data_IF_996974875815
#
_entry.id   IF_996974875815
#
_cell.length_a   1.000
_cell.length_b   1.000
_cell.length_c   1.000
_cell.angle_alpha   90.00
_cell.angle_beta   90.00
_cell.angle_gamma   90.00
#
_symmetry.space_group_name_H-M   'P 1'
#
loop_
_entity.id
_entity.type
_entity.pdbx_description
1 polymer ?
#
# COMPACT_ATOMS: atom_id res chain seq x y z
N UNK A 1 -34.52 -1.50 5.65
CA UNK A 1 -33.26 -0.34 5.51
C UNK A 1 -32.73 0.12 7.15
N UNK A 2 -31.69 0.37 6.89
CA UNK A 2 -31.34 0.03 8.13
C UNK A 2 -31.71 1.06 9.27
N UNK A 3 -31.72 1.26 10.50
CA UNK A 3 -32.44 2.00 11.42
C UNK A 3 -30.94 3.20 11.44
N UNK A 4 -32.00 4.64 11.69
CA UNK A 4 -31.74 5.90 12.48
C UNK A 4 -31.73 5.82 13.59
N UNK A 5 -30.98 6.24 14.66
CA UNK A 5 -31.52 7.25 15.65
C UNK A 5 -30.03 8.23 16.21
N UNK A 6 -30.76 9.56 16.74
CA UNK A 6 -29.63 10.09 17.13
C UNK A 6 -29.50 9.33 18.82
N UNK A 7 -28.09 9.69 19.32
CA UNK A 7 -27.15 9.00 20.34
C UNK A 7 -26.41 10.52 20.55
N UNK A 8 -26.69 11.18 21.90
CA UNK A 8 -26.05 12.08 22.28
C UNK A 8 -25.95 13.26 21.33
N UNK A 9 -26.60 13.70 20.01
CA UNK A 9 -26.64 15.12 19.60
C UNK A 9 -26.38 14.52 17.86
N UNK A 10 -25.63 13.43 17.75
CA UNK A 10 -24.71 12.50 17.16
C UNK A 10 -25.78 11.31 16.18
N UNK A 11 -25.82 11.52 14.62
CA UNK A 11 -26.26 10.40 13.83
C UNK A 11 -25.78 8.90 13.74
N UNK A 12 -26.69 7.72 14.32
CA UNK A 12 -26.28 6.52 14.34
C UNK A 12 -27.05 5.65 13.54
N UNK A 13 -26.02 4.89 12.77
CA UNK A 13 -26.94 3.51 12.18
C UNK A 13 -27.13 2.31 12.99
N UNK A 14 -28.11 1.44 12.62
CA UNK A 14 -28.36 0.02 12.87
C UNK A 14 -27.32 -0.62 12.13
N UNK A 15 -26.17 -1.37 12.57
CA UNK A 15 -25.18 -2.12 11.86
C UNK A 15 -25.35 -3.68 12.18
N UNK A 16 -25.53 -4.12 11.43
CA UNK A 16 -26.43 -5.50 10.82
C UNK A 16 -25.27 -6.31 9.75
N UNK A 17 -25.15 -7.53 10.22
CA UNK A 17 -24.14 -8.50 9.68
C UNK A 17 -25.15 -9.84 9.37
N UNK A 18 -24.81 -10.22 7.94
CA UNK A 18 -24.85 -11.69 7.65
C UNK A 18 -24.23 -12.32 8.43
N UNK A 19 -24.51 -13.48 9.04
CA UNK A 19 -24.73 -14.41 10.25
C UNK A 19 -24.25 -15.76 9.39
N UNK A 20 -23.19 -16.29 9.61
CA UNK A 20 -22.59 -17.41 8.79
C UNK A 20 -22.32 -18.65 10.04
N UNK A 21 -22.69 -19.99 9.80
CA UNK A 21 -22.65 -21.10 10.47
C UNK A 21 -21.13 -21.32 10.87
N UNK A 22 -20.73 -21.80 11.78
CA UNK A 22 -19.26 -22.35 11.99
C UNK A 22 -18.84 -22.73 10.64
N UNK A 23 -19.15 -24.00 10.26
CA UNK A 23 -18.97 -25.04 8.71
C UNK A 23 -18.41 -23.65 7.30
N UNK A 24 -19.65 -22.71 7.21
CA UNK A 24 -19.01 -21.62 6.67
C UNK A 24 -18.36 -20.79 6.69
N UNK A 25 -18.01 -20.63 7.88
CA UNK A 25 -17.00 -19.55 8.54
C UNK A 25 -15.67 -20.03 8.35
N UNK A 26 -15.57 -21.56 8.86
CA UNK A 26 -14.04 -22.29 8.38
C UNK A 26 -13.76 -21.95 6.61
N UNK A 27 -14.43 -22.63 5.93
CA UNK A 27 -14.79 -22.48 4.54
C UNK A 27 -14.09 -21.03 3.95
N UNK A 28 -14.73 -19.83 4.51
CA UNK A 28 -13.89 -18.98 3.69
C UNK A 28 -13.12 -17.99 4.62
N UNK A 29 -12.50 -18.40 5.82
CA UNK A 29 -11.34 -18.40 6.00
C UNK A 29 -10.07 -19.24 5.86
N UNK A 30 -10.70 -20.43 4.93
CA UNK A 30 -9.41 -21.12 4.86
C UNK A 30 -9.30 -20.64 2.91
N UNK A 31 -10.27 -20.10 2.59
CA UNK A 31 -10.40 -19.91 1.41
C UNK A 31 -9.48 -18.04 1.39
N UNK A 32 -10.05 -17.60 2.34
CA UNK A 32 -8.93 -16.06 1.94
C UNK A 32 -7.99 -16.01 2.57
N UNK A 33 -7.56 -16.83 3.06
CA UNK A 33 -5.61 -17.02 3.32
C UNK A 33 -5.35 -17.94 2.73
N UNK A 34 -5.63 -18.86 1.89
CA UNK A 34 -5.15 -19.29 0.62
C UNK A 34 -5.13 -18.42 -0.40
N UNK A 35 -6.02 -17.71 -0.46
CA UNK A 35 -5.83 -16.28 -1.62
C UNK A 35 -4.81 -15.50 -1.19
N UNK A 36 -4.73 -15.39 -0.53
CA UNK A 36 -3.60 -14.23 0.03
C UNK A 36 -2.43 -14.73 0.34
N UNK A 37 -1.92 -16.11 0.47
CA UNK A 37 -0.86 -16.72 0.58
C UNK A 37 -0.13 -16.67 -0.48
N UNK A 38 -0.62 -17.04 -1.60
CA UNK A 38 -0.40 -16.23 -3.23
C UNK A 38 0.41 -15.49 -3.57
N UNK A 39 -0.18 -14.29 -2.53
CA UNK A 39 0.60 -13.05 -2.81
C UNK A 39 1.73 -12.75 -2.54
N UNK A 40 2.46 -12.32 -3.62
CA UNK A 40 4.56 -12.12 -3.79
C UNK A 40 4.34 -10.86 -4.01
N UNK A 41 5.75 -10.35 -3.91
CA UNK A 41 6.33 -9.41 -4.09
C UNK A 41 6.74 -9.78 -5.51
N UNK A 42 6.20 -8.97 -6.38
CA UNK A 42 6.77 -8.98 -7.72
C UNK A 42 7.61 -7.80 -8.69
N UNK A 43 8.43 -7.68 -9.08
CA UNK A 43 9.26 -6.86 -9.47
C UNK A 43 9.09 -6.90 -11.55
N UNK A 44 8.36 -7.81 -12.12
CA UNK A 44 8.64 -7.96 -13.31
C UNK A 44 7.17 -7.85 -13.83
N UNK A 45 6.96 -6.64 -14.03
CA UNK A 45 5.25 -5.79 -14.92
C UNK A 45 5.87 -6.17 -16.33
N UNK A 46 4.58 -6.52 -17.15
CA UNK A 46 4.10 -5.85 -17.71
C UNK A 46 3.86 -4.67 -18.22
N UNK A 47 3.67 -4.19 -19.35
CA UNK A 47 3.80 -2.35 -19.93
C UNK A 47 2.30 -2.60 -20.18
N UNK A 48 1.17 -3.73 -20.22
CA UNK A 48 0.14 -3.70 -21.13
C UNK A 48 -1.01 -2.91 -19.90
N UNK A 49 -1.92 -2.04 -20.40
CA UNK A 49 -2.36 -1.08 -19.46
C UNK A 49 -3.70 -1.60 -18.96
N UNK A 50 -3.68 -1.13 -17.62
CA UNK A 50 -4.72 -1.03 -16.77
C UNK A 50 -5.53 0.00 -16.97
N UNK A 51 -7.85 -0.95 -16.92
CA UNK A 51 -7.79 -0.11 -16.74
C UNK A 51 -8.44 0.92 -15.69
N UNK A 52 -8.55 2.41 -15.96
CA UNK A 52 -8.10 3.35 -14.80
C UNK A 52 -9.68 2.97 -13.62
N UNK A 53 -10.98 2.46 -14.15
CA UNK A 53 -11.71 2.34 -12.90
C UNK A 53 -11.19 0.96 -11.94
N UNK A 54 -10.63 0.00 -12.85
CA UNK A 54 -9.89 -0.74 -11.99
C UNK A 54 -8.77 -0.53 -10.76
N UNK A 55 -8.46 0.41 -10.90
CA UNK A 55 -7.31 1.28 -9.94
C UNK A 55 -8.50 2.00 -9.44
N UNK A 56 -9.12 2.92 -9.69
CA UNK A 56 -10.63 4.04 -8.49
C UNK A 56 -11.23 2.99 -7.24
N UNK A 57 -11.43 1.57 -8.22
CA UNK A 57 -11.98 0.71 -7.27
C UNK A 57 -10.91 -0.17 -5.93
N UNK A 58 -9.90 0.06 -6.42
CA UNK A 58 -8.84 -0.46 -5.68
C UNK A 58 -8.43 0.31 -4.30
N UNK A 59 -8.50 1.76 -4.82
CA UNK A 59 -7.85 2.99 -4.09
C UNK A 59 -9.40 3.42 -3.09
N UNK A 60 -10.51 3.23 -3.63
CA UNK A 60 -11.74 3.22 -3.02
C UNK A 60 -11.70 1.68 -1.90
N UNK A 61 -11.36 1.07 -2.03
CA UNK A 61 -11.12 -0.34 -1.56
C UNK A 61 -10.05 -0.27 -0.14
N UNK A 62 -9.29 0.72 -0.27
CA UNK A 62 -7.87 0.81 0.72
C UNK A 62 -8.48 2.26 1.34
N UNK A 63 -9.25 3.40 0.91
CA UNK A 63 -9.75 3.98 1.88
C UNK A 63 -10.72 3.75 2.26
N UNK A 64 -11.73 2.52 2.70
CA UNK A 64 -12.84 2.09 3.38
C UNK A 64 -11.79 1.30 4.83
N UNK A 65 -10.24 1.70 4.77
CA UNK A 65 -9.54 0.97 5.98
C UNK A 65 -9.89 1.99 7.06
N UNK A 66 -9.79 1.16 8.65
CA UNK A 66 -9.78 2.14 9.71
C UNK A 66 -9.14 3.69 9.83
N UNK A 67 -9.27 4.33 10.34
CA UNK A 67 -8.24 5.02 11.18
C UNK A 67 -9.04 5.89 12.51
N UNK A 68 -7.73 6.45 13.16
CA UNK A 68 -7.25 7.09 14.33
C UNK A 68 -8.48 8.53 14.50
N UNK A 69 -10.06 8.41 15.12
CA UNK A 69 -10.81 9.19 15.12
C UNK A 69 -11.67 9.08 13.51
N UNK A 70 -11.52 8.33 12.85
CA UNK A 70 -12.32 8.58 11.77
C UNK A 70 -11.62 9.53 10.33
N UNK A 71 -10.21 10.15 10.80
CA UNK A 71 -9.72 11.06 10.42
C UNK A 71 -9.18 10.89 8.87
N UNK A 72 -8.76 9.20 8.71
CA UNK A 72 -8.20 9.08 6.74
C UNK A 72 -7.10 10.12 6.45
N UNK A 73 -6.17 9.54 7.56
CA UNK A 73 -4.52 10.36 7.01
C UNK A 73 -4.04 10.30 5.82
N UNK A 74 -4.62 9.73 4.55
CA UNK A 74 -4.02 9.36 3.27
C UNK A 74 -4.18 9.90 2.45
N UNK A 75 -3.46 10.28 1.45
CA UNK A 75 -3.70 10.77 -0.17
C UNK A 75 -2.81 9.65 -1.14
N UNK A 76 -4.00 8.88 -1.88
CA UNK A 76 -3.20 8.25 -3.20
C UNK A 76 -3.04 9.02 -3.92
N UNK A 77 -1.69 9.11 -4.42
CA UNK A 77 -1.28 9.83 -5.55
C UNK A 77 -1.22 8.82 -6.91
N UNK A 78 -1.38 8.28 -8.04
CA UNK A 78 -1.76 8.13 -8.98
C UNK A 78 -0.84 8.11 -9.88
N UNK A 79 -0.32 7.87 -10.60
CA UNK A 79 1.18 8.48 -11.58
C UNK A 79 1.07 7.23 -12.74
N UNK A 80 0.26 7.80 -13.89
CA UNK A 80 0.47 6.84 -15.33
C UNK A 80 1.46 7.64 -16.53
N UNK A 81 1.67 8.98 -16.28
CA UNK A 81 2.00 9.57 -17.00
C UNK A 81 4.04 8.61 -17.02
N UNK A 82 4.23 8.88 -18.40
CA UNK A 82 5.94 7.86 -18.87
C UNK A 82 6.86 9.14 -18.03
N UNK A 83 6.84 10.33 -18.23
CA UNK A 83 7.82 11.32 -17.53
C UNK A 83 7.70 11.39 -16.28
N UNK A 84 6.35 11.47 -15.53
CA UNK A 84 6.42 11.78 -13.86
C UNK A 84 7.45 10.37 -13.41
N UNK A 85 6.59 9.01 -14.07
CA UNK A 85 7.52 7.66 -13.74
C UNK A 85 8.75 8.12 -13.89
N UNK A 86 9.52 8.44 -14.72
CA UNK A 86 10.92 8.87 -14.96
C UNK A 86 11.58 9.12 -14.00
N UNK A 87 11.08 10.80 -14.08
CA UNK A 87 11.63 11.57 -12.73
C UNK A 87 11.47 10.60 -11.32
N UNK A 88 10.48 10.11 -10.97
CA UNK A 88 10.84 8.97 -9.98
C UNK A 88 11.81 8.12 -9.96
N UNK A 89 11.88 7.39 -10.79
CA UNK A 89 12.92 6.65 -11.25
C UNK A 89 14.21 6.97 -11.11
N UNK A 90 14.38 8.11 -11.78
CA UNK A 90 15.83 8.29 -11.40
C UNK A 90 16.09 9.17 -10.38
N UNK A 91 15.47 9.77 -9.49
CA UNK A 91 15.24 9.99 -8.15
C UNK A 91 15.68 8.95 -6.98
N UNK A 92 14.59 8.36 -7.39
CA UNK A 92 14.79 6.86 -6.50
C UNK A 92 15.96 5.75 -6.42
N UNK A 93 16.54 5.69 -8.10
CA UNK A 93 17.75 4.88 -8.24
C UNK A 93 19.11 5.65 -7.99
N UNK A 94 19.21 7.03 -7.30
CA UNK A 94 20.13 7.89 -6.99
C UNK A 94 20.11 7.36 -5.76
N UNK A 95 18.65 7.54 -4.90
CA UNK A 95 18.84 7.63 -3.41
C UNK A 95 19.33 5.94 -3.19
N UNK A 96 18.60 4.93 -4.01
CA UNK A 96 18.83 3.61 -3.63
C UNK A 96 20.72 3.28 -3.85
N UNK A 97 21.34 3.92 -5.03
CA UNK A 97 22.99 3.99 -5.41
C UNK A 97 23.55 4.68 -3.96
N UNK A 98 23.29 5.74 -3.56
CA UNK A 98 23.56 6.11 -2.09
C UNK A 98 23.47 5.21 -0.92
N UNK A 99 22.21 4.33 -0.52
CA UNK A 99 21.88 3.26 0.48
C UNK A 99 22.83 2.46 0.07
N UNK A 100 23.00 2.21 -1.13
CA UNK A 100 23.70 0.44 -1.17
C UNK A 100 24.84 0.45 -1.28
N UNK A 101 25.47 1.68 -1.75
CA UNK A 101 27.04 2.29 -1.79
C UNK A 101 27.57 2.82 -0.41
N UNK A 102 26.76 3.15 0.47
CA UNK A 102 27.31 4.22 1.70
C UNK A 102 26.29 4.01 2.93
N UNK A 103 25.32 4.50 2.93
CA UNK A 103 24.15 4.36 3.81
C UNK A 103 23.99 3.09 4.57
N UNK A 104 23.41 1.74 3.68
CA UNK A 104 22.95 0.45 4.32
C UNK A 104 23.99 -0.18 5.02
N UNK A 105 24.01 -1.16 6.27
CA UNK A 105 24.23 -1.90 7.04
C UNK A 105 24.73 -2.78 6.58
N UNK A 106 26.08 -3.89 6.33
CA UNK A 106 26.59 -5.00 5.65
C UNK A 106 25.46 -6.08 6.14
N UNK A 107 24.80 -6.31 7.40
CA UNK A 107 23.86 -7.13 8.05
C UNK A 107 22.33 -6.37 7.10
N UNK A 108 21.91 -5.89 6.63
CA UNK A 108 20.73 -5.19 5.69
C UNK A 108 21.15 -5.83 4.59
N UNK A 109 22.19 -5.71 3.99
CA UNK A 109 22.54 -6.73 2.92
C UNK A 109 23.02 -7.48 2.33
N UNK A 110 22.94 -8.52 3.47
CA UNK A 110 23.08 -9.61 3.69
C UNK A 110 21.57 -10.22 3.49
N UNK A 111 20.78 -9.29 3.82
CA UNK A 111 19.04 -9.79 3.90
C UNK A 111 18.76 -9.51 2.84
N UNK A 112 19.27 -8.65 1.98
CA UNK A 112 18.46 -8.41 0.71
C UNK A 112 19.38 -9.18 -0.15
N UNK A 113 20.33 -10.65 -0.11
CA UNK A 113 20.77 -11.05 -0.96
C UNK A 113 19.77 -12.27 -1.43
N UNK A 114 19.32 -13.01 -0.55
CA UNK A 114 18.34 -13.93 -0.84
C UNK A 114 17.14 -13.25 -1.97
N UNK A 115 16.97 -11.94 -2.05
CA UNK A 115 15.95 -11.34 -2.19
C UNK A 115 16.34 -10.49 -4.19
N UNK A 116 17.90 -10.52 -4.50
CA UNK A 116 18.57 -10.34 -5.48
C UNK A 116 17.84 -8.86 -5.82
N UNK A 117 17.66 -7.94 -4.94
CA UNK A 117 16.99 -6.87 -5.05
C UNK A 117 18.47 -5.50 -5.30
N UNK A 118 19.17 -4.60 -6.27
CA UNK A 118 20.01 -4.08 -5.95
C UNK A 118 19.26 -1.98 -6.31
N UNK A 119 20.04 -1.42 -6.70
CA UNK A 119 19.51 -0.02 -6.74
C UNK A 119 18.94 0.16 -7.78
N UNK A 120 18.70 -0.60 -9.11
CA UNK A 120 18.39 -0.56 -10.55
C UNK A 120 17.05 -0.54 -10.07
N UNK A 121 15.96 0.40 -10.34
CA UNK A 121 14.28 0.24 -10.12
C UNK A 121 13.30 0.28 -11.37
N UNK A 122 13.80 -0.76 -13.01
CA UNK A 122 13.21 -0.25 -13.73
C UNK A 122 11.85 -0.67 -13.90
N UNK A 123 11.27 -1.27 -13.13
CA UNK A 123 10.12 -1.32 -12.82
C UNK A 123 8.80 -0.46 -12.39
N UNK A 124 9.74 0.82 -12.06
CA UNK A 124 9.17 2.08 -12.08
C UNK A 124 8.68 2.70 -12.91
N UNK A 125 9.32 2.62 -14.38
CA UNK A 125 8.47 3.06 -15.42
C UNK A 125 7.61 1.56 -16.30
N UNK A 126 8.20 0.52 -16.22
CA UNK A 126 7.41 -0.36 -16.63
C UNK A 126 6.00 -0.93 -15.85
N UNK A 127 5.84 -0.78 -14.54
CA UNK A 127 4.66 -0.76 -14.58
C UNK A 127 3.83 0.39 -14.67
N UNK A 128 2.27 -0.04 -15.49
CA UNK A 128 1.19 0.60 -15.98
C UNK A 128 0.74 2.14 -14.71
N UNK A 129 1.42 1.58 -13.29
CA UNK A 129 1.05 2.90 -12.43
C UNK A 129 1.71 2.58 -11.28
N UNK A 130 2.28 4.27 -10.97
CA UNK A 130 2.50 4.15 -9.66
C UNK A 130 1.69 4.52 -8.65
N UNK A 131 1.72 3.95 -7.58
CA UNK A 131 0.85 4.52 -6.29
C UNK A 131 1.23 5.05 -5.49
N UNK A 132 1.52 6.14 -5.32
CA UNK A 132 2.34 6.77 -4.07
C UNK A 132 1.53 6.97 -3.26
N UNK A 133 1.38 6.89 -1.70
CA UNK A 133 0.42 6.53 -0.51
C UNK A 133 1.53 7.80 0.42
N UNK A 134 0.68 8.82 0.31
CA UNK A 134 1.30 10.38 1.50
C UNK A 134 0.50 10.04 2.73
N UNK A 135 1.34 10.22 3.87
CA UNK A 135 0.56 10.63 5.29
C UNK A 135 0.51 11.34 5.65
N UNK A 136 -0.35 12.06 6.19
CA UNK A 136 -1.06 13.33 6.23
C UNK A 136 -0.24 13.47 7.91
N UNK A 137 0.04 14.38 8.45
CA UNK A 137 0.90 14.61 9.92
C UNK A 137 0.28 15.29 10.42
N UNK A 138 -0.84 16.00 9.78
CA UNK A 138 -2.20 17.19 10.76
C UNK A 138 -2.81 17.26 9.43
N UNK A 139 -4.00 18.01 9.22
CA UNK A 139 -5.00 18.38 8.35
C UNK A 139 -5.44 20.15 8.75
N UNK A 140 -6.20 20.57 7.85
CA UNK A 140 -6.68 21.97 8.24
C UNK A 140 -8.45 21.61 8.24
N UNK A 141 -8.53 22.32 9.34
CA UNK A 141 -10.28 22.46 9.20
C UNK A 141 -11.32 23.07 8.03
N UNK A 142 -12.29 23.90 8.40
CA UNK A 142 -12.93 24.60 7.26
C UNK A 142 -12.19 25.89 7.04
N UNK A 143 -12.02 26.45 8.34
CA UNK A 143 -11.30 27.82 8.86
C UNK A 143 -9.62 27.51 8.59
N UNK A 144 -9.77 27.14 8.37
CA UNK A 144 -8.20 26.73 7.50
C UNK A 144 -6.97 26.72 9.10
N UNK A 145 -7.64 26.31 10.26
CA UNK A 145 -6.71 25.95 11.02
C UNK A 145 -6.20 24.59 11.30
N UNK A 146 -5.34 24.49 11.97
CA UNK A 146 -4.44 23.17 11.35
C UNK A 146 -5.41 22.47 12.67
N UNK A 147 -5.31 21.11 12.34
CA UNK A 147 -6.18 19.67 13.44
C UNK A 147 -4.92 18.73 13.42
N UNK A 148 -4.90 17.91 14.30
CA UNK A 148 -4.44 16.82 14.31
C UNK A 148 -4.75 15.79 13.78
N UNK A 149 -4.07 14.44 13.35
CA UNK A 149 -4.30 13.37 13.01
C UNK A 149 -3.85 12.50 14.32
N UNK A 150 -4.60 11.25 14.28
CA UNK A 150 -4.26 10.40 14.85
C UNK A 150 -4.12 8.84 14.36
N UNK A 151 -2.56 8.43 15.01
CA UNK A 151 -1.91 6.86 14.67
C UNK A 151 -2.07 6.79 12.69
N UNK A 152 -1.47 8.28 12.46
CA UNK A 152 -1.27 8.44 11.31
C UNK A 152 -0.90 7.31 10.60
N UNK A 153 0.61 7.10 10.73
CA UNK A 153 1.32 5.53 10.69
C UNK A 153 0.69 4.71 10.40
N UNK A 154 -0.08 3.96 11.64
CA UNK A 154 -0.51 2.99 11.76
C UNK A 154 -1.82 2.92 11.01
N UNK A 155 -2.59 3.80 10.62
CA UNK A 155 -4.07 4.32 9.65
C UNK A 155 -3.26 3.74 8.46
N UNK A 156 -2.25 4.72 7.67
CA UNK A 156 -1.91 4.06 6.37
C UNK A 156 -1.30 2.91 6.29
N UNK A 157 -0.80 2.11 7.59
CA UNK A 157 -0.35 0.91 7.04
C UNK A 157 -1.56 -0.12 6.75
N UNK A 158 -2.37 -0.03 7.64
CA UNK A 158 -3.81 -0.35 7.59
C UNK A 158 -4.57 -0.33 5.83
N UNK A 159 -4.64 0.70 5.31
CA UNK A 159 -4.73 1.04 4.20
C UNK A 159 -3.99 0.64 3.28
N UNK A 160 -2.63 0.44 3.28
CA UNK A 160 -1.80 -0.27 2.38
C UNK A 160 -2.09 -2.15 1.92
N UNK A 161 -2.40 -1.90 3.55
CA UNK A 161 -2.50 -3.94 3.42
C UNK A 161 -4.04 -4.12 2.69
N UNK A 162 -4.69 -3.09 3.03
CA UNK A 162 -6.12 -3.14 1.83
C UNK A 162 -6.34 -3.17 0.39
N UNK A 163 -5.08 -1.89 0.56
CA UNK A 163 -4.50 -1.49 -1.04
C UNK A 163 -4.27 -2.91 -1.73
N UNK A 164 -3.07 -3.28 -0.86
CA UNK A 164 -1.97 -4.56 -1.73
C UNK A 164 -3.56 -6.33 -1.83
N UNK A 165 -4.13 -5.76 -1.04
CA UNK A 165 -5.71 -7.18 -1.16
C UNK A 165 -5.80 -6.85 -2.09
N UNK A 166 -6.82 -5.65 -2.31
CA UNK A 166 -7.49 -4.93 -3.63
C UNK A 166 -6.63 -5.49 -4.74
N UNK A 167 -5.35 -4.73 -4.90
CA UNK A 167 -4.69 -5.48 -6.60
C UNK A 167 -4.50 -7.02 -6.54
N UNK A 168 -3.98 -7.55 -5.33
CA UNK A 168 -4.04 -9.34 -5.42
C UNK A 168 -5.28 -9.70 -6.25
N UNK A 169 -6.67 -9.11 -5.33
CA UNK A 169 -7.76 -10.17 -5.51
C UNK A 169 -8.38 -9.79 -7.01
N UNK A 170 -7.70 -8.21 -7.72
CA UNK A 170 -8.04 -7.59 -9.06
C UNK A 170 -6.83 -8.55 -10.25
N UNK A 171 -6.26 -9.76 -9.52
CA UNK A 171 -5.52 -10.45 -10.47
C UNK A 171 -4.37 -9.40 -11.09
N UNK A 172 -4.26 -8.48 -10.77
CA UNK A 172 -3.09 -7.25 -10.50
C UNK A 172 -1.73 -7.76 -9.68
N UNK A 173 -0.39 -7.53 -9.67
CA UNK A 173 0.42 -7.59 -8.58
C UNK A 173 0.95 -6.03 -8.67
N UNK A 174 1.54 -6.53 -7.28
CA UNK A 174 2.85 -5.23 -6.54
C UNK A 174 3.67 -5.44 -5.77
N UNK A 175 4.52 -4.54 -5.71
CA UNK A 175 5.38 -4.54 -4.47
C UNK A 175 5.80 -3.04 -3.75
N UNK A 176 5.75 -3.44 -2.40
CA UNK A 176 6.25 -2.06 -1.78
C UNK A 176 7.20 -1.29 -1.91
N UNK A 177 7.53 -0.12 -1.70
CA UNK A 177 9.01 0.36 -2.31
C UNK A 177 8.94 1.84 -1.32
N UNK A 178 10.75 1.95 -0.78
CA UNK A 178 10.88 3.21 0.24
C UNK A 178 12.03 3.66 -0.28
N UNK A 179 12.68 3.76 -1.28
CA UNK A 179 13.73 4.85 -1.66
C UNK A 179 13.67 5.92 -0.66
N UNK A 180 14.24 5.56 0.59
CA UNK A 180 14.79 6.70 1.22
C UNK A 180 15.95 7.42 1.31
N UNK A 181 15.76 8.50 1.70
CA UNK A 181 14.78 9.79 1.93
C UNK A 181 13.48 9.94 0.72
N UNK A 182 12.29 10.14 0.91
CA UNK A 182 11.69 9.71 0.26
C UNK A 182 10.43 11.35 -0.06
N UNK A 183 11.85 12.58 -0.20
CA UNK A 183 11.36 13.86 0.15
C UNK A 183 10.93 14.10 -1.28
N UNK A 184 11.67 13.74 -2.70
CA UNK A 184 11.73 14.11 -4.09
C UNK A 184 10.18 13.83 -4.36
N UNK A 185 9.64 13.23 -3.54
CA UNK A 185 8.50 12.41 -4.27
C UNK A 185 7.18 13.70 -4.20
N UNK A 186 7.46 14.26 -3.08
CA UNK A 186 7.05 15.15 -2.49
C UNK A 186 6.78 16.40 -3.55
N UNK A 187 8.11 16.81 -4.30
CA UNK A 187 8.27 17.88 -5.28
C UNK A 187 8.23 17.46 -6.76
N UNK A 188 8.19 16.14 -6.55
CA UNK A 188 7.64 15.50 -7.91
C UNK A 188 6.52 16.42 -8.36
N UNK A 189 5.34 16.09 -7.37
CA UNK A 189 4.24 15.41 -7.06
C UNK A 189 3.27 16.80 -6.79
N UNK A 190 3.92 17.47 -6.24
CA UNK A 190 3.93 18.70 -5.48
C UNK A 190 2.78 18.67 -4.62
N UNK A 191 3.15 17.90 -3.90
CA UNK A 191 2.54 17.76 -2.76
C UNK A 191 2.69 18.75 -1.08
N UNK A 192 1.53 19.08 -0.52
CA UNK A 192 1.51 19.87 0.58
C UNK A 192 2.42 19.71 1.40
N UNK A 193 3.12 20.51 2.75
CA UNK A 193 4.20 19.96 3.53
C UNK A 193 3.71 19.09 4.88
N UNK A 194 2.15 19.23 4.89
CA UNK A 194 1.61 18.11 5.99
C UNK A 194 1.63 17.16 5.35
N UNK A 195 1.79 16.67 3.90
CA UNK A 195 2.06 15.45 3.40
C UNK A 195 3.46 14.51 3.43
N UNK A 196 3.49 13.16 3.74
CA UNK A 196 4.73 13.12 3.71
C UNK A 196 4.86 11.65 3.24
N UNK A 197 5.82 11.53 2.58
CA UNK A 197 5.67 10.16 1.60
C UNK A 197 5.44 8.77 2.37
N UNK A 198 5.31 8.03 1.67
CA UNK A 198 5.05 6.92 3.40
C UNK A 198 5.48 5.28 2.26
N UNK A 199 4.51 5.45 1.01
CA UNK A 199 4.74 4.24 0.20
C UNK A 199 4.95 4.11 -1.43
N UNK A 200 5.45 3.69 -2.15
CA UNK A 200 5.65 3.34 -3.80
C UNK A 200 4.86 2.36 -4.05
N UNK A 201 4.06 2.11 -4.56
CA UNK A 201 3.44 0.61 -4.68
C UNK A 201 3.35 0.70 -6.35
N UNK A 202 4.11 0.21 -7.38
CA UNK A 202 3.89 0.12 -8.33
C UNK A 202 2.72 -1.05 -8.72
N UNK A 203 2.12 -0.82 -9.52
CA UNK A 203 0.84 -1.83 -9.81
C UNK A 203 0.76 -2.21 -11.33
N UNK A 204 0.33 -3.56 -11.64
CA UNK A 204 0.26 -3.83 -13.17
C UNK A 204 -0.19 -5.21 -12.97
N UNK A 205 -0.20 -6.19 -14.57
CA UNK A 205 -0.05 -7.56 -14.72
C UNK A 205 1.38 -8.01 -14.53
N UNK A 206 1.55 -9.07 -13.93
CA UNK A 206 2.60 -9.60 -14.25
C UNK A 206 3.59 -9.98 -15.41
N UNK A 207 5.00 -10.26 -15.60
CA UNK A 207 5.12 -9.83 -16.81
C UNK A 207 5.08 -11.98 -17.33
N UNK A 208 5.55 -12.46 -18.49
CA UNK A 208 5.21 -13.31 -19.13
C UNK A 208 6.03 -14.10 -18.55
N UNK A 209 7.19 -13.36 -18.39
CA UNK A 209 8.58 -14.24 -17.01
C UNK A 209 8.23 -13.33 -16.05
N UNK A 210 8.51 -13.86 -14.59
CA UNK A 210 8.63 -13.51 -13.88
C UNK A 210 9.15 -14.76 -12.32
N UNK A 211 10.09 -13.91 -12.00
CA UNK A 211 10.52 -14.76 -10.85
C UNK A 211 10.40 -14.40 -9.74
N UNK A 212 10.07 -14.94 -8.07
CA UNK A 212 10.09 -14.43 -6.83
C UNK A 212 11.01 -15.29 -6.10
N UNK A 213 11.59 -14.52 -5.20
CA UNK A 213 12.11 -15.46 -4.38
C UNK A 213 11.68 -16.86 -3.78
N UNK A 214 11.48 -17.98 -2.98
CA UNK A 214 11.27 -19.24 -2.70
C UNK A 214 11.61 -18.92 -1.32
N UNK A 215 10.44 -18.06 -0.86
CA UNK A 215 10.98 -17.97 0.78
C UNK A 215 9.79 -18.14 1.67
N UNK A 216 9.84 -19.16 2.43
CA UNK A 216 9.20 -19.55 3.72
C UNK A 216 8.10 -17.98 4.61
N UNK A 217 7.12 -18.18 4.55
CA UNK A 217 6.18 -17.37 5.75
C UNK A 217 6.30 -18.18 6.97
N UNK A 218 6.69 -17.50 7.93
CA UNK A 218 6.51 -18.15 9.80
C UNK A 218 5.02 -18.81 9.92
N UNK A 219 5.32 -19.89 10.44
CA UNK A 219 3.98 -20.91 10.97
C UNK A 219 3.04 -19.92 12.13
N UNK A 220 2.13 -20.49 11.98
CA UNK A 220 1.16 -19.59 13.15
C UNK A 220 1.49 -19.97 14.58
N UNK A 221 2.26 -21.00 14.81
CA UNK A 221 3.06 -20.75 16.17
C UNK A 221 4.17 -20.20 16.28
N UNK A 222 5.18 -19.81 15.31
CA UNK A 222 5.67 -18.44 15.43
C UNK A 222 5.17 -17.02 15.21
N UNK A 223 3.75 -16.97 15.01
CA UNK A 223 3.46 -15.50 14.69
C UNK A 223 2.27 -15.32 15.70
N UNK A 224 1.50 -16.14 16.70
CA UNK A 224 0.42 -16.22 17.60
C UNK A 224 0.41 -17.38 18.71
N UNK A 225 0.23 -16.74 19.77
CA UNK A 225 0.18 -17.18 21.09
C UNK A 225 -1.26 -17.00 21.69
N UNK A 226 -1.53 -18.58 22.38
CA UNK A 226 -2.88 -18.42 22.87
C UNK A 226 -2.91 -18.66 24.54
N UNK A 227 -4.20 -17.88 25.14
CA UNK A 227 -4.17 -17.63 26.41
C UNK A 227 -5.31 -17.97 26.87
#
# INVERSE_FOLDING_TARGET
MAGKKNINGFPFISFEREYYDSEVMKIRCKYFYTFMNERRTCRNFSDKPVPKEIIENIILTASSAPSGAHKQPWTFCVVSSPEIKKQIRIEAEKEENESYNGRMPDEWKKDLLPLQTDWKKEFLETAPYLIIVFKKSYDYDTAGNKTNTYYATESCGIACGFLLAAIHHAGLTALTHTPSPMNFLSTILNRPANEKAFLVIPVGYVAEECWVPDIKRKTLNEVSQWF
#
